data_IF_322333095572
#
_entry.id   IF_322333095572
#
_cell.length_a   1.000
_cell.length_b   1.000
_cell.length_c   1.000
_cell.angle_alpha   90.00
_cell.angle_beta   90.00
_cell.angle_gamma   90.00
#
_symmetry.space_group_name_H-M   'P 1'
#
loop_
_entity.id
_entity.type
_entity.pdbx_description
1 polymer ?
#
# COMPACT_ATOMS: atom_id res chain seq x y z
N UNK A 1 8.87 -17.11 23.60
CA UNK A 1 8.49 -15.83 22.30
C UNK A 1 9.10 -14.82 22.14
N UNK A 2 9.75 -15.17 21.37
CA UNK A 2 11.48 -13.90 21.09
C UNK A 2 11.78 -14.62 19.63
N UNK A 3 11.20 -14.16 18.51
CA UNK A 3 11.93 -13.64 17.32
C UNK A 3 12.24 -12.46 17.14
N UNK A 4 13.44 -11.80 17.04
CA UNK A 4 14.10 -10.37 16.48
C UNK A 4 14.96 -10.74 16.87
N UNK A 5 15.37 -11.72 15.56
CA UNK A 5 16.99 -11.52 15.29
C UNK A 5 16.98 -10.55 13.99
N UNK A 6 17.91 -9.98 13.85
CA UNK A 6 18.36 -8.52 12.71
C UNK A 6 18.49 -9.42 11.86
N UNK A 7 17.36 -9.29 10.96
CA UNK A 7 17.18 -8.96 9.31
C UNK A 7 15.59 -8.35 9.21
N UNK A 8 16.06 -6.71 9.04
CA UNK A 8 14.91 -6.09 8.48
C UNK A 8 13.61 -6.96 7.65
N UNK A 9 13.15 -7.60 8.58
CA UNK A 9 11.90 -7.89 7.94
C UNK A 9 10.95 -7.32 6.62
N UNK A 10 11.03 -8.71 5.65
CA UNK A 10 10.18 -7.29 4.65
C UNK A 10 9.11 -6.56 4.99
N UNK A 11 8.39 -7.00 6.04
CA UNK A 11 7.46 -5.76 6.46
C UNK A 11 8.32 -4.70 7.12
N UNK A 12 9.24 -4.40 7.59
CA UNK A 12 9.77 -3.16 8.27
C UNK A 12 10.27 -2.71 7.42
N UNK A 13 11.35 -3.06 6.07
CA UNK A 13 11.66 -2.74 4.60
C UNK A 13 10.35 -1.54 3.87
N UNK A 14 9.52 -2.26 4.22
CA UNK A 14 8.02 -1.85 3.59
C UNK A 14 8.18 -0.53 4.57
N UNK A 15 7.94 -0.50 5.57
CA UNK A 15 7.36 0.47 6.53
C UNK A 15 8.89 1.58 6.65
N UNK A 16 9.93 1.05 6.61
CA UNK A 16 11.29 2.01 5.98
C UNK A 16 11.06 3.12 4.60
N UNK A 17 10.35 2.33 3.95
CA UNK A 17 10.61 2.76 2.85
C UNK A 17 9.01 3.72 2.72
N UNK A 18 7.69 3.09 3.59
CA UNK A 18 6.66 4.29 3.25
C UNK A 18 7.09 5.24 4.24
N UNK A 19 8.04 5.37 5.21
CA UNK A 19 8.10 6.78 6.20
C UNK A 19 9.42 7.61 5.20
N UNK A 20 10.01 7.09 4.28
CA UNK A 20 10.80 8.16 3.65
C UNK A 20 10.30 8.64 2.51
N UNK A 21 9.32 8.14 2.03
CA UNK A 21 8.71 8.20 0.46
C UNK A 21 7.37 7.52 0.12
N UNK A 22 6.43 8.25 -0.23
CA UNK A 22 5.23 7.57 -0.31
C UNK A 22 5.56 6.90 -2.00
N UNK A 23 5.08 5.38 -1.72
CA UNK A 23 4.78 3.69 -2.25
C UNK A 23 4.09 3.72 -2.76
N UNK A 24 3.83 2.77 -4.08
CA UNK A 24 2.97 1.72 -4.63
C UNK A 24 3.54 0.96 -4.27
N UNK A 25 2.22 0.02 -4.26
CA UNK A 25 2.56 -1.59 -4.13
C UNK A 25 3.58 -2.30 -5.11
N UNK A 26 3.87 -2.35 -6.28
CA UNK A 26 4.40 -2.40 -7.21
C UNK A 26 5.87 -1.97 -6.89
N UNK A 27 6.17 -0.61 -6.57
CA UNK A 27 7.50 -0.05 -5.94
C UNK A 27 7.86 -0.96 -5.27
N UNK A 28 7.48 -1.10 -4.21
CA UNK A 28 7.36 -1.68 -2.90
C UNK A 28 8.30 -2.83 -3.38
N UNK A 29 7.26 -4.10 -4.11
CA UNK A 29 7.38 -5.10 -4.24
C UNK A 29 8.54 -5.04 -5.20
N UNK A 30 8.95 -4.72 -6.24
CA UNK A 30 10.38 -4.44 -6.64
C UNK A 30 12.03 -4.13 -5.53
N UNK A 31 11.18 -3.34 -4.51
CA UNK A 31 12.36 -2.69 -3.79
C UNK A 31 12.30 -3.88 -2.80
N UNK A 32 11.35 -5.00 -1.95
CA UNK A 32 11.79 -5.81 -1.07
C UNK A 32 11.92 -7.60 -1.33
N UNK A 33 11.70 -7.18 -3.37
CA UNK A 33 11.71 -8.14 -4.01
C UNK A 33 10.50 -9.83 -3.42
N UNK A 34 9.76 -9.16 -3.49
CA UNK A 34 8.58 -9.98 -2.90
C UNK A 34 7.37 -9.81 -4.21
N UNK A 35 6.36 -10.30 -4.26
CA UNK A 35 5.03 -10.66 -5.33
C UNK A 35 4.13 -9.52 -4.72
N UNK A 36 3.71 -8.64 -5.55
CA UNK A 36 2.69 -7.20 -5.24
C UNK A 36 1.65 -7.93 -4.16
N UNK A 37 1.42 -9.08 -4.61
CA UNK A 37 0.21 -10.03 -3.27
C UNK A 37 0.89 -9.96 -1.82
N UNK A 38 1.74 -10.37 -1.84
CA UNK A 38 2.24 -10.56 -0.62
C UNK A 38 2.51 -9.30 -0.10
N UNK A 39 2.79 -7.97 -0.53
CA UNK A 39 3.25 -6.66 -0.37
C UNK A 39 2.09 -6.07 0.15
N UNK A 40 0.61 -6.44 -0.27
CA UNK A 40 -1.09 -5.96 0.41
C UNK A 40 -0.66 -6.61 1.45
N UNK A 41 -0.65 -8.09 1.83
CA UNK A 41 -0.36 -8.86 3.13
C UNK A 41 0.57 -8.29 4.06
N UNK A 42 1.13 -7.43 3.38
CA UNK A 42 2.52 -7.50 4.71
C UNK A 42 1.87 -5.39 4.72
N UNK A 43 1.80 -4.94 3.96
CA UNK A 43 0.62 -3.82 4.48
C UNK A 43 -0.65 -3.96 5.02
N UNK A 44 -1.18 -4.83 5.15
CA UNK A 44 -2.27 -4.85 6.27
C UNK A 44 -1.55 -5.18 7.77
N UNK A 45 -0.90 -6.20 7.67
CA UNK A 45 0.19 -5.95 9.21
C UNK A 45 0.92 -4.44 9.29
N UNK A 46 1.84 -3.89 8.93
CA UNK A 46 2.58 -2.62 8.71
C UNK A 46 1.01 -1.46 9.19
N UNK A 47 0.16 -1.21 8.31
CA UNK A 47 -0.78 -0.69 8.73
C UNK A 47 -1.50 -0.65 10.25
N UNK A 48 -1.82 -1.75 10.80
CA UNK A 48 -2.09 -2.43 12.53
C UNK A 48 -0.86 -2.35 13.30
N UNK A 49 0.18 -2.31 12.92
CA UNK A 49 1.09 -1.79 13.93
C UNK A 49 1.52 -0.57 14.21
N UNK A 50 1.05 0.62 13.12
CA UNK A 50 1.52 1.64 12.99
C UNK A 50 0.51 2.45 14.09
N UNK A 51 -0.70 2.23 13.96
CA UNK A 51 -2.04 2.55 14.60
C UNK A 51 -1.70 2.78 15.89
N UNK A 52 -0.92 1.53 16.66
CA UNK A 52 -0.36 1.80 18.26
C UNK A 52 0.74 2.44 18.09
N UNK A 53 1.72 3.14 17.56
CA UNK A 53 2.70 3.73 17.52
C UNK A 53 2.30 5.28 17.88
N UNK A 54 2.63 6.19 18.78
CA UNK A 54 1.93 7.39 19.53
C UNK A 54 3.12 8.08 18.04
N UNK A 55 2.25 8.68 17.23
CA UNK A 55 2.16 10.03 16.52
C UNK A 55 2.62 9.63 15.07
N UNK A 56 2.89 8.21 14.62
CA UNK A 56 2.80 7.75 13.32
C UNK A 56 0.95 7.25 12.47
N UNK A 57 0.80 7.73 11.45
CA UNK A 57 -0.10 7.08 10.60
C UNK A 57 0.08 6.85 9.30
N UNK A 58 -0.85 5.58 9.19
CA UNK A 58 -0.59 5.21 7.73
C UNK A 58 -1.59 5.86 7.11
N UNK A 59 -0.94 6.90 5.87
CA UNK A 59 -2.07 7.12 4.62
C UNK A 59 -2.15 6.35 3.84
N UNK A 60 -3.46 5.95 3.06
CA UNK A 60 -4.04 5.25 1.64
C UNK A 60 -3.83 6.41 0.62
N UNK A 61 -3.46 6.89 -0.19
CA UNK A 61 -3.82 7.28 -1.51
C UNK A 61 -4.62 6.39 -2.17
N UNK A 62 -6.06 6.55 -2.39
CA UNK A 62 -7.11 5.59 -3.10
C UNK A 62 -5.90 6.03 -4.86
N UNK A 63 -6.48 4.83 -5.26
CA UNK A 63 -6.10 4.98 -6.74
C UNK A 63 -7.09 5.94 -7.80
N UNK A 64 -6.50 6.49 -8.37
CA UNK A 64 -6.97 7.24 -9.12
C UNK A 64 -7.40 6.66 -11.06
N UNK A 65 -8.40 7.06 -11.47
CA UNK A 65 -9.22 6.90 -12.85
C UNK A 65 -8.14 7.62 -13.56
N UNK A 66 -7.14 7.04 -14.43
CA UNK A 66 -6.58 8.22 -15.30
C UNK A 66 -7.29 8.88 -16.54
N UNK A 67 -8.37 8.56 -16.64
CA UNK A 67 -9.41 8.71 -17.89
C UNK A 67 -10.49 9.83 -17.22
N UNK A 68 -10.63 9.51 -15.84
CA UNK A 68 -11.83 10.84 -15.47
C UNK A 68 -11.81 10.83 -14.13
N UNK A 69 -10.59 10.58 -13.55
CA UNK A 69 -10.28 11.12 -12.13
C UNK A 69 -11.10 11.02 -10.95
N UNK A 70 -11.96 9.84 -11.21
CA UNK A 70 -12.39 8.83 -10.12
C UNK A 70 -11.38 8.54 -9.10
N UNK A 71 -11.56 8.38 -8.12
CA UNK A 71 -11.01 7.99 -7.21
C UNK A 71 -11.90 7.68 -5.87
N UNK A 72 -13.08 7.82 -5.71
CA UNK A 72 -13.31 7.38 -4.49
C UNK A 72 -14.17 5.91 -4.69
N UNK A 73 -13.17 4.84 -4.43
CA UNK A 73 -13.66 3.49 -4.61
C UNK A 73 -14.28 3.25 -3.54
N UNK A 74 -15.64 2.68 -3.14
CA UNK A 74 -15.94 2.02 -2.09
C UNK A 74 -15.11 1.04 -1.31
N UNK A 75 -14.61 -0.04 -2.29
CA UNK A 75 -13.73 -0.71 -2.02
C UNK A 75 -12.80 -0.95 -2.60
N UNK A 76 -11.32 -0.57 -1.91
CA UNK A 76 -10.31 -0.98 -2.55
C UNK A 76 -10.14 -2.22 -2.91
N UNK A 77 -10.58 -3.27 -2.46
CA UNK A 77 -10.21 -4.74 -2.61
C UNK A 77 -10.88 -5.17 -3.08
N UNK A 78 -11.78 -4.83 -3.56
CA UNK A 78 -12.94 -5.16 -4.64
C UNK A 78 -12.99 -4.22 -5.55
N UNK A 79 -11.84 -4.28 -6.19
CA UNK A 79 -10.75 -3.76 -7.50
C UNK A 79 -12.21 -3.87 -8.82
N UNK A 80 -13.30 -3.44 -8.71
CA UNK A 80 -13.66 -3.75 -10.59
C UNK A 80 -12.51 -2.95 -11.46
N UNK A 81 -12.29 -4.18 -12.59
CA UNK A 81 -11.33 -4.20 -13.52
C UNK A 81 -11.66 -2.94 -14.36
N UNK A 82 -13.11 -2.27 -14.61
CA UNK A 82 -13.43 -0.92 -15.13
C UNK A 82 -13.83 0.27 -13.61
N UNK A 83 -13.45 1.14 -14.28
CA UNK A 83 -14.05 2.31 -13.21
C UNK A 83 -15.67 2.04 -13.26
N UNK A 84 -16.42 2.73 -12.57
CA UNK A 84 -17.72 2.70 -12.52
C UNK A 84 -18.05 3.89 -13.53
N UNK A 85 -17.63 5.37 -13.63
CA UNK A 85 -18.04 6.05 -13.55
C UNK A 85 -17.71 6.16 -15.70
N UNK A 86 -16.36 5.89 -15.56
CA UNK A 86 -16.16 5.92 -17.19
C UNK A 86 -16.04 4.79 -17.95
N UNK A 87 -15.96 3.92 -17.10
CA UNK A 87 -15.64 2.47 -17.68
C UNK A 87 -14.10 2.03 -18.33
N UNK A 88 -13.34 2.58 -17.93
CA UNK A 88 -12.02 2.39 -18.59
C UNK A 88 -11.12 1.66 -17.41
N UNK A 89 -10.37 0.60 -18.07
CA UNK A 89 -9.12 -0.29 -17.25
C UNK A 89 -7.86 0.85 -16.99
N UNK A 90 -7.76 2.28 -17.21
CA UNK A 90 -6.64 2.49 -16.89
C UNK A 90 -6.87 3.48 -15.38
N UNK A 91 -7.04 2.73 -14.29
CA UNK A 91 -7.19 2.67 -12.95
C UNK A 91 -5.28 2.62 -12.64
N UNK A 92 -5.27 3.70 -11.60
CA UNK A 92 -3.82 3.82 -11.33
C UNK A 92 -3.51 2.86 -9.80
N UNK A 93 -2.55 2.93 -9.89
CA UNK A 93 -1.91 1.47 -8.35
C UNK A 93 -2.25 2.80 -6.96
N UNK A 94 -2.82 2.41 -6.02
CA UNK A 94 -3.23 2.81 -5.01
C UNK A 94 -1.26 3.06 -4.27
N UNK A 95 -1.02 4.13 -3.58
CA UNK A 95 -0.20 4.81 -2.89
C UNK A 95 0.12 5.25 -1.09
N UNK A 96 0.88 4.52 -0.89
CA UNK A 96 0.99 3.99 0.73
C UNK A 96 1.44 4.54 0.91
N UNK A 97 1.73 5.84 2.40
CA UNK A 97 2.91 6.68 2.87
C UNK A 97 2.58 6.17 4.15
N UNK A 98 3.60 6.73 5.31
CA UNK A 98 3.60 6.75 6.47
C UNK A 98 4.09 8.10 7.29
N UNK A 99 3.03 8.56 8.03
CA UNK A 99 3.31 10.06 8.28
C UNK A 99 3.86 10.20 9.96
#
# INVERSE_FOLDING_TARGET
MTDQETTTTTRQRIADALRADPATASELSANVGVSVSSVYGHLQHVARSVHGQDGEQFLVAPPECRNCGFSAFDDPVNYPSRCPECRSEGIEEAVFKIE
#
